data_IF_623025204156
#
_entry.id   IF_623025204156
#
_cell.length_a   1.000
_cell.length_b   1.000
_cell.length_c   1.000
_cell.angle_alpha   90.00
_cell.angle_beta   90.00
_cell.angle_gamma   90.00
#
_symmetry.space_group_name_H-M   'P 1'
#
loop_
_entity.id
_entity.type
_entity.pdbx_description
1 polymer ?
#
# COMPACT_ATOMS: atom_id res chain seq x y z
N UNK A 1 24.30 9.40 57.32
CA UNK A 1 24.49 10.07 55.93
C UNK A 1 24.10 9.77 54.85
N UNK A 2 23.36 8.72 54.70
CA UNK A 2 22.60 8.46 53.10
C UNK A 2 21.79 9.24 53.14
N UNK A 3 21.05 9.68 54.22
CA UNK A 3 19.73 10.79 53.92
C UNK A 3 20.36 12.54 53.41
N UNK A 4 21.42 12.98 53.74
CA UNK A 4 21.88 13.87 53.33
C UNK A 4 22.45 13.65 51.76
N UNK A 5 23.17 12.68 51.65
CA UNK A 5 23.19 12.65 50.45
C UNK A 5 22.34 12.54 48.80
N UNK A 6 20.75 11.83 49.39
CA UNK A 6 20.18 11.54 48.82
C UNK A 6 19.09 13.16 48.66
N UNK A 7 19.06 14.08 49.81
CA UNK A 7 18.91 15.38 49.52
C UNK A 7 19.20 16.23 48.89
N UNK A 8 21.06 16.03 48.40
CA UNK A 8 21.68 17.17 47.62
C UNK A 8 21.38 16.40 46.83
N UNK A 9 21.03 15.08 45.79
CA UNK A 9 21.10 14.33 44.65
C UNK A 9 19.84 15.01 44.44
N UNK A 10 18.73 15.04 45.34
CA UNK A 10 17.53 15.49 44.64
C UNK A 10 17.57 16.77 44.40
N UNK A 11 18.02 17.66 45.14
CA UNK A 11 18.18 19.20 45.01
C UNK A 11 18.67 19.65 43.49
N UNK A 12 20.51 18.70 43.01
CA UNK A 12 20.88 19.33 42.05
C UNK A 12 20.03 18.69 40.87
N UNK A 13 18.75 17.77 40.87
CA UNK A 13 18.07 17.18 39.61
C UNK A 13 16.82 18.60 39.76
N UNK A 14 16.85 18.67 40.62
CA UNK A 14 15.61 20.18 40.49
C UNK A 14 16.12 21.20 39.97
N UNK A 15 17.18 21.38 39.93
CA UNK A 15 17.61 22.46 39.75
C UNK A 15 18.57 22.67 38.05
N UNK A 16 18.87 21.29 37.83
CA UNK A 16 18.96 20.66 36.72
C UNK A 16 17.55 20.92 35.69
N UNK A 17 16.46 20.49 36.13
CA UNK A 17 15.36 20.86 35.16
C UNK A 17 15.09 21.99 35.02
N UNK A 18 15.17 22.89 36.33
CA UNK A 18 14.62 24.37 36.69
C UNK A 18 15.74 25.07 35.32
N UNK A 19 17.01 24.92 35.75
CA UNK A 19 17.71 25.86 34.20
C UNK A 19 17.70 24.90 33.05
N UNK A 20 17.62 23.96 32.58
CA UNK A 20 17.05 23.17 31.43
C UNK A 20 15.48 24.24 31.06
N UNK A 21 14.40 24.38 31.65
CA UNK A 21 13.68 24.72 31.29
C UNK A 21 13.66 26.85 31.42
N UNK A 22 14.45 27.04 32.18
CA UNK A 22 14.77 28.77 32.25
C UNK A 22 15.41 29.18 30.92
N UNK A 23 16.41 28.12 30.05
CA UNK A 23 17.44 28.53 29.06
C UNK A 23 16.13 28.25 27.26
N UNK A 24 15.16 28.21 27.69
CA UNK A 24 14.58 28.52 26.09
C UNK A 24 14.33 27.10 25.24
N UNK A 25 14.32 25.96 25.74
CA UNK A 25 14.13 24.82 25.23
C UNK A 25 15.66 24.49 24.06
N UNK A 26 16.59 24.58 24.16
CA UNK A 26 18.20 24.53 22.99
C UNK A 26 19.42 23.96 23.99
N UNK A 27 18.92 22.84 24.28
CA UNK A 27 19.44 21.60 24.98
C UNK A 27 19.44 20.87 24.05
N UNK A 28 19.88 20.46 22.90
CA UNK A 28 20.56 19.14 22.36
C UNK A 28 20.70 18.12 23.18
N UNK A 29 20.03 17.68 24.14
CA UNK A 29 20.81 16.30 25.07
C UNK A 29 21.83 15.53 23.77
N UNK A 30 22.86 15.82 24.39
CA UNK A 30 24.04 15.39 23.88
C UNK A 30 23.68 13.42 23.52
N UNK A 31 23.76 12.78 21.61
CA UNK A 31 23.19 11.38 21.93
C UNK A 31 23.81 10.58 22.35
N UNK A 32 25.26 10.68 22.95
CA UNK A 32 25.51 9.86 24.29
C UNK A 32 24.81 9.89 25.86
N UNK A 33 24.38 11.06 26.36
CA UNK A 33 23.50 11.01 27.60
C UNK A 33 22.08 10.64 27.20
N UNK A 34 21.65 10.88 26.22
CA UNK A 34 20.33 9.85 25.87
C UNK A 34 20.42 8.12 25.61
N UNK A 35 22.05 7.84 24.94
CA UNK A 35 21.94 6.15 24.78
C UNK A 35 22.42 5.92 26.73
N UNK A 36 22.75 6.66 27.10
CA UNK A 36 23.18 6.68 28.77
C UNK A 36 21.86 6.50 29.45
N UNK A 37 20.72 7.29 29.54
CA UNK A 37 19.56 7.15 29.98
C UNK A 37 19.23 6.24 29.35
N UNK A 38 18.75 5.78 28.00
CA UNK A 38 18.45 4.59 27.73
C UNK A 38 18.88 3.03 27.73
N UNK A 39 19.81 3.02 27.92
CA UNK A 39 20.75 1.95 28.93
C UNK A 39 20.21 1.83 29.97
N UNK A 40 19.82 2.86 31.13
CA UNK A 40 19.64 2.82 32.34
C UNK A 40 17.80 2.61 32.59
N UNK A 41 16.98 3.14 30.90
CA UNK A 41 15.53 3.07 31.49
C UNK A 41 14.77 1.92 30.89
N UNK A 42 16.14 1.36 29.65
CA UNK A 42 15.97 0.18 29.00
C UNK A 42 15.06 -0.33 28.20
N UNK A 43 14.34 0.74 27.73
CA UNK A 43 13.44 0.61 26.26
C UNK A 43 13.54 1.78 25.56
N UNK A 44 14.26 2.07 24.51
CA UNK A 44 13.38 3.11 23.70
C UNK A 44 11.85 2.60 23.29
N UNK A 45 11.18 3.91 23.51
CA UNK A 45 9.76 3.23 23.03
C UNK A 45 9.99 3.10 21.13
N UNK A 46 8.91 2.10 21.16
CA UNK A 46 9.04 1.08 19.59
C UNK A 46 8.75 2.06 18.64
N UNK A 47 9.24 2.36 17.66
CA UNK A 47 9.10 3.93 16.66
C UNK A 47 7.61 2.47 15.89
N UNK A 48 7.12 1.80 15.59
CA UNK A 48 5.94 1.46 15.75
C UNK A 48 4.88 2.28 16.56
N UNK A 49 4.96 2.14 17.91
CA UNK A 49 4.22 2.91 18.54
C UNK A 49 3.98 4.35 18.64
N UNK A 50 5.06 5.04 18.81
CA UNK A 50 5.15 6.62 18.06
C UNK A 50 4.47 6.30 17.03
N UNK A 51 4.85 5.99 15.35
CA UNK A 51 4.27 6.22 14.51
C UNK A 51 2.32 5.85 14.67
N UNK A 52 2.10 4.41 15.56
CA UNK A 52 0.69 4.35 15.46
C UNK A 52 0.16 6.14 16.37
N UNK A 53 0.52 6.09 17.17
CA UNK A 53 0.09 7.55 18.18
C UNK A 53 0.15 9.05 16.86
N UNK A 54 1.23 8.76 16.13
CA UNK A 54 1.16 10.27 14.98
C UNK A 54 0.05 9.98 13.94
N UNK A 55 -0.41 8.29 13.85
CA UNK A 55 -1.80 8.27 12.84
C UNK A 55 -2.63 8.29 13.34
N UNK A 56 -2.61 7.99 14.69
CA UNK A 56 -4.29 8.67 15.24
C UNK A 56 -4.30 10.29 15.52
N UNK A 57 -3.27 10.59 15.93
CA UNK A 57 -3.41 12.01 15.54
C UNK A 57 -3.44 13.18 15.00
N UNK A 58 -2.76 12.87 13.63
CA UNK A 58 -2.31 13.76 12.33
C UNK A 58 -3.28 13.55 11.53
N UNK A 59 -3.55 12.55 11.02
CA UNK A 59 -4.62 11.79 10.07
C UNK A 59 -5.95 11.46 9.85
N UNK A 60 -6.35 12.38 11.18
CA UNK A 60 -7.44 13.13 11.41
C UNK A 60 -8.47 13.24 10.42
N UNK A 61 -8.07 14.34 9.39
CA UNK A 61 -8.39 14.84 8.10
C UNK A 61 -8.40 13.79 6.97
N UNK A 62 -7.69 12.76 7.18
CA UNK A 62 -7.95 12.13 5.97
C UNK A 62 -8.62 10.29 6.48
N UNK A 63 -9.53 10.26 7.07
CA UNK A 63 -10.46 9.53 7.93
C UNK A 63 -10.29 7.93 7.25
N UNK A 64 -10.67 7.72 5.94
CA UNK A 64 -10.65 6.31 5.22
C UNK A 64 -9.06 5.58 5.52
N UNK A 65 -7.49 6.69 4.85
CA UNK A 65 -6.51 6.25 5.15
C UNK A 65 -6.24 5.58 6.91
N UNK A 66 -6.76 7.16 7.82
CA UNK A 66 -7.01 6.39 9.16
C UNK A 66 -7.08 5.16 9.70
N UNK A 67 -8.11 5.06 9.40
CA UNK A 67 -9.40 3.95 9.58
C UNK A 67 -8.58 2.40 8.77
N UNK A 68 -8.32 2.22 7.64
CA UNK A 68 -7.32 0.96 7.19
C UNK A 68 -6.25 1.45 7.62
N UNK A 69 -5.13 2.07 7.97
CA UNK A 69 -4.33 1.98 8.97
C UNK A 69 -4.44 1.39 10.08
N UNK A 70 -5.43 1.54 10.99
CA UNK A 70 -5.75 1.65 12.60
C UNK A 70 -6.27 -0.22 12.17
N UNK A 71 -7.25 -0.48 11.39
CA UNK A 71 -7.48 -1.83 11.12
C UNK A 71 -6.67 -3.11 10.65
N UNK A 72 -5.06 -2.93 10.68
CA UNK A 72 -3.89 -3.33 10.21
C UNK A 72 -3.27 -4.18 11.80
N UNK A 73 -3.56 -5.63 11.49
CA UNK A 73 -2.94 -6.61 12.79
C UNK A 73 -1.60 -5.88 13.06
N UNK A 74 -0.83 -6.06 14.46
CA UNK A 74 0.03 -5.39 14.84
C UNK A 74 1.19 -5.56 14.12
N UNK A 75 1.45 -7.06 13.38
CA UNK A 75 2.35 -7.60 12.37
C UNK A 75 2.74 -6.67 11.08
N UNK A 76 1.62 -6.32 10.68
CA UNK A 76 1.17 -6.13 9.20
C UNK A 76 1.63 -4.06 9.35
N UNK A 77 1.22 -3.38 10.70
CA UNK A 77 1.44 -2.38 10.56
C UNK A 77 2.75 -1.77 10.94
N UNK A 78 3.60 -2.85 12.01
CA UNK A 78 4.87 -2.87 12.25
C UNK A 78 5.94 -3.02 10.77
N UNK A 79 5.52 -3.78 10.13
CA UNK A 79 6.31 -4.29 8.62
C UNK A 79 5.96 -3.09 7.80
N UNK A 80 4.61 -2.37 7.79
CA UNK A 80 4.43 -0.86 7.00
C UNK A 80 4.96 0.14 7.87
N UNK A 81 5.55 0.06 8.80
CA UNK A 81 6.21 1.33 9.47
C UNK A 81 7.88 0.86 9.10
N UNK A 82 8.22 -0.46 9.11
CA UNK A 82 9.75 -0.34 8.56
C UNK A 82 9.99 0.45 7.28
N UNK A 83 8.65 -0.05 6.23
CA UNK A 83 8.62 0.44 4.82
C UNK A 83 8.79 2.03 4.77
N UNK A 84 7.92 2.58 5.44
CA UNK A 84 7.86 4.11 5.91
C UNK A 84 8.89 4.29 5.75
N UNK A 85 9.75 4.02 7.36
CA UNK A 85 11.19 4.74 7.94
C UNK A 85 12.12 4.26 6.54
N UNK A 86 12.16 3.15 6.11
CA UNK A 86 13.25 2.88 5.07
C UNK A 86 12.91 4.41 3.55
N UNK A 87 11.79 4.14 3.38
CA UNK A 87 11.13 5.32 2.28
C UNK A 87 11.47 6.34 2.94
N UNK A 88 11.32 6.92 3.98
CA UNK A 88 11.99 8.25 4.30
C UNK A 88 13.51 8.57 4.44
N UNK A 89 14.08 7.35 4.87
CA UNK A 89 15.44 7.42 4.86
C UNK A 89 16.61 7.69 3.40
N UNK A 90 15.39 6.49 2.19
CA UNK A 90 16.33 7.23 1.02
C UNK A 90 15.64 8.37 0.15
N UNK A 91 15.43 9.26 1.27
CA UNK A 91 14.68 10.94 0.60
C UNK A 91 15.44 11.64 1.91
N UNK A 92 16.53 11.08 2.35
CA UNK A 92 17.53 11.82 3.92
C UNK A 92 16.44 12.17 4.60
N UNK A 93 15.23 11.87 4.85
CA UNK A 93 14.12 12.13 5.88
C UNK A 93 14.33 11.49 6.90
N UNK A 94 14.48 11.59 8.31
CA UNK A 94 14.29 10.75 9.48
C UNK A 94 12.63 10.57 9.95
N UNK A 95 12.04 9.49 9.70
CA UNK A 95 10.32 9.24 10.33
C UNK A 95 10.54 10.09 11.65
N UNK A 96 11.46 9.90 12.51
CA UNK A 96 11.60 10.25 13.79
C UNK A 96 11.21 11.86 14.09
N UNK A 97 11.57 12.63 13.25
CA UNK A 97 11.56 14.06 12.78
C UNK A 97 10.21 14.93 12.95
N UNK A 98 9.52 14.02 12.11
CA UNK A 98 7.85 13.79 12.46
C UNK A 98 6.99 13.33 13.61
N UNK A 99 7.59 12.07 13.93
CA UNK A 99 6.57 11.67 14.90
C UNK A 99 6.89 11.74 16.46
N UNK A 100 7.98 12.44 16.47
CA UNK A 100 8.77 13.19 18.01
C UNK A 100 8.63 14.70 17.61
N UNK A 101 7.74 15.31 16.60
CA UNK A 101 7.88 16.73 16.88
C UNK A 101 9.07 17.26 16.75
N UNK A 102 10.27 16.59 16.08
CA UNK A 102 11.76 17.53 15.89
C UNK A 102 11.46 18.71 14.87
N UNK A 103 10.81 18.37 14.04
CA UNK A 103 10.57 19.33 13.18
C UNK A 103 9.62 20.27 12.83
N UNK A 104 8.68 20.84 14.27
CA UNK A 104 8.09 21.59 14.57
C UNK A 104 8.61 22.96 14.57
N UNK A 105 9.77 23.34 14.32
CA UNK A 105 11.09 24.60 14.51
C UNK A 105 11.19 25.03 12.74
N UNK A 106 10.10 24.62 11.88
CA UNK A 106 10.15 24.81 10.50
C UNK A 106 8.37 24.12 10.34
N UNK A 107 7.88 24.69 10.32
CA UNK A 107 6.31 24.38 9.64
C UNK A 107 6.13 23.85 8.19
N UNK A 108 6.99 24.77 7.56
CA UNK A 108 6.71 24.50 5.46
C UNK A 108 7.28 23.21 5.57
N UNK A 109 8.60 22.64 6.47
CA UNK A 109 9.16 21.78 5.99
C UNK A 109 8.48 20.47 6.73
N UNK A 110 7.92 20.81 8.04
CA UNK A 110 6.65 19.81 8.79
C UNK A 110 5.59 19.34 8.05
N UNK A 111 5.22 20.35 7.44
CA UNK A 111 4.31 20.23 6.57
C UNK A 111 4.35 19.34 5.04
N UNK A 112 5.27 19.56 4.53
CA UNK A 112 5.86 18.71 3.36
C UNK A 112 6.59 17.45 3.47
N UNK A 113 7.30 17.24 4.87
CA UNK A 113 7.37 16.11 5.01
C UNK A 113 6.25 15.24 5.90
N UNK A 114 5.39 15.78 5.80
CA UNK A 114 4.17 14.82 6.56
C UNK A 114 3.31 14.53 4.85
N UNK A 115 3.45 15.77 4.28
CA UNK A 115 2.62 15.09 3.06
C UNK A 115 2.96 14.14 2.23
N UNK A 116 4.65 14.28 1.81
CA UNK A 116 4.85 13.01 1.61
C UNK A 116 5.05 11.37 2.23
N UNK A 117 4.77 11.57 3.57
CA UNK A 117 4.68 10.13 4.05
C UNK A 117 3.03 9.53 4.41
N UNK A 118 2.30 11.05 3.80
CA UNK A 118 0.81 10.52 3.32
C UNK A 118 0.83 9.83 2.07
N UNK A 119 1.23 10.60 1.36
CA UNK A 119 1.39 10.36 -0.56
C UNK A 119 1.45 8.58 -0.37
N UNK A 120 2.81 8.22 0.85
CA UNK A 120 3.03 6.62 0.23
C UNK A 120 2.32 5.88 0.98
N UNK A 121 1.59 6.50 1.88
CA UNK A 121 1.05 5.48 2.51
C UNK A 121 -0.53 5.22 1.99
N UNK A 122 -1.02 6.33 1.13
CA UNK A 122 -2.05 6.59 -0.05
C UNK A 122 -1.42 5.34 -0.77
N UNK A 123 -0.77 5.67 -1.58
CA UNK A 123 -0.43 4.62 -2.90
C UNK A 123 -0.18 3.48 -2.74
N UNK A 124 0.15 3.28 -1.11
CA UNK A 124 0.25 1.35 -0.89
C UNK A 124 -1.40 1.53 -0.70
N UNK A 125 -2.37 2.32 0.19
CA UNK A 125 -3.76 1.63 0.36
C UNK A 125 -4.13 1.32 -1.01
N UNK A 126 -3.93 2.32 -2.00
CA UNK A 126 -4.62 2.06 -3.19
C UNK A 126 -4.28 0.93 -3.82
N UNK A 127 -2.61 0.58 -4.41
CA UNK A 127 -2.34 -0.59 -4.71
C UNK A 127 -2.81 -1.79 -3.86
N UNK A 128 -3.20 -1.33 -2.31
CA UNK A 128 -3.75 -2.83 -2.30
C UNK A 128 -5.30 -3.06 -2.46
N UNK A 129 -6.16 -1.55 -2.31
CA UNK A 129 -7.76 -1.67 -2.77
C UNK A 129 -7.50 -2.20 -4.29
N UNK A 130 -6.80 -1.82 -4.89
CA UNK A 130 -7.22 -1.94 -6.47
C UNK A 130 -6.56 -3.46 -6.64
N UNK A 131 -5.56 -4.46 -6.14
CA UNK A 131 -4.74 -5.32 -6.82
C UNK A 131 -5.32 -6.33 -7.35
N UNK A 132 -6.79 -6.48 -7.20
CA UNK A 132 -7.73 -7.61 -7.87
C UNK A 132 -7.75 -7.10 -9.39
N UNK A 133 -8.30 -5.78 -9.38
CA UNK A 133 -8.09 -5.18 -10.39
C UNK A 133 -6.83 -5.43 -11.24
N UNK A 134 -5.96 -5.03 -10.74
CA UNK A 134 -4.31 -4.84 -11.56
C UNK A 134 -4.20 -6.48 -11.71
N UNK A 135 -4.38 -7.28 -11.68
CA UNK A 135 -4.80 -9.00 -11.35
C UNK A 135 -5.18 -9.31 -12.62
N UNK A 136 -6.49 -8.98 -11.91
CA UNK A 136 -7.62 -9.20 -13.28
C UNK A 136 -7.17 -8.41 -14.59
N UNK A 137 -6.56 -7.35 -15.03
CA UNK A 137 -5.92 -6.44 -15.65
C UNK A 137 -5.26 -7.34 -16.56
N UNK A 138 -3.79 -8.00 -15.44
CA UNK A 138 -3.07 -8.44 -16.55
C UNK A 138 -3.08 -9.35 -17.02
N UNK A 139 -4.25 -10.32 -16.39
CA UNK A 139 -4.89 -11.42 -17.51
C UNK A 139 -5.74 -10.77 -18.50
N UNK A 140 -6.26 -9.91 -18.69
CA UNK A 140 -6.64 -9.16 -19.52
C UNK A 140 -5.61 -9.16 -20.66
N UNK A 141 -4.80 -8.35 -20.53
CA UNK A 141 -3.75 -7.86 -21.12
C UNK A 141 -3.37 -9.01 -22.12
N UNK A 142 -2.91 -10.41 -20.86
CA UNK A 142 -2.54 -11.59 -21.59
C UNK A 142 -3.33 -11.80 -22.58
N UNK A 143 -4.07 -12.29 -22.11
CA UNK A 143 -5.53 -12.82 -23.30
C UNK A 143 -5.68 -11.97 -24.74
N UNK A 144 -5.55 -10.71 -24.56
CA UNK A 144 -5.71 -9.99 -25.88
C UNK A 144 -4.40 -9.58 -26.60
N UNK A 145 -3.20 -9.65 -25.80
CA UNK A 145 -1.80 -9.12 -26.43
C UNK A 145 -1.51 -10.32 -27.37
N UNK A 146 -1.48 -11.45 -27.18
CA UNK A 146 -1.07 -12.80 -27.87
C UNK A 146 -1.65 -13.41 -28.76
N UNK A 147 -2.65 -12.83 -29.62
CA UNK A 147 -3.70 -14.46 -29.79
C UNK A 147 -3.65 -15.73 -30.12
N UNK A 148 -1.80 -16.02 -30.32
CA UNK A 148 -1.11 -17.35 -31.01
C UNK A 148 -1.36 -18.09 -29.68
N UNK A 149 -1.11 -17.39 -28.51
CA UNK A 149 -1.75 -18.20 -27.58
C UNK A 149 -2.38 -18.80 -27.13
N UNK A 150 -2.11 -20.50 -27.35
CA UNK A 150 -2.88 -21.51 -27.09
C UNK A 150 -3.73 -21.89 -26.01
N UNK A 151 -3.13 -21.35 -24.69
CA UNK A 151 -3.18 -21.18 -23.35
C UNK A 151 -4.89 -20.65 -22.93
N UNK A 152 -5.10 -19.20 -23.54
CA UNK A 152 -5.71 -18.75 -23.95
C UNK A 152 -6.78 -18.79 -24.88
N UNK A 153 -6.86 -19.72 -25.61
CA UNK A 153 -7.43 -20.13 -27.38
C UNK A 153 -8.89 -20.43 -26.29
N UNK A 154 -9.57 -21.00 -25.35
CA UNK A 154 -10.90 -21.10 -25.21
C UNK A 154 -11.57 -20.20 -24.25
N UNK A 155 -10.68 -19.80 -22.90
CA UNK A 155 -11.09 -18.37 -22.26
C UNK A 155 -11.29 -17.22 -23.26
N UNK A 156 -10.75 -16.89 -24.81
CA UNK A 156 -10.63 -16.09 -25.66
C UNK A 156 -12.30 -16.26 -26.38
N UNK A 157 -12.55 -17.36 -26.67
CA UNK A 157 -13.48 -17.91 -27.53
C UNK A 157 -15.44 -17.90 -26.70
N UNK A 158 -14.92 -18.63 -25.26
CA UNK A 158 -15.82 -18.38 -24.31
C UNK A 158 -15.68 -16.84 -23.94
N UNK A 159 -14.95 -16.03 -23.65
CA UNK A 159 -15.49 -14.67 -23.58
C UNK A 159 -15.85 -14.07 -24.82
N UNK A 160 -15.63 -14.27 -25.47
CA UNK A 160 -15.96 -13.47 -26.70
C UNK A 160 -17.28 -13.68 -27.19
N UNK A 161 -18.05 -15.08 -27.12
CA UNK A 161 -19.35 -15.78 -27.51
C UNK A 161 -19.95 -14.72 -25.83
N UNK A 162 -19.84 -14.75 -25.04
CA UNK A 162 -20.50 -14.07 -23.84
C UNK A 162 -20.73 -12.90 -23.80
N UNK A 163 -19.41 -11.92 -24.22
CA UNK A 163 -19.66 -10.68 -24.71
C UNK A 163 -20.62 -10.55 -25.80
N UNK A 164 -21.09 -10.83 -26.82
CA UNK A 164 -21.97 -11.09 -28.42
C UNK A 164 -23.13 -11.56 -27.58
N UNK A 165 -23.16 -12.41 -26.56
CA UNK A 165 -24.53 -12.46 -25.96
C UNK A 165 -24.92 -11.20 -25.80
N UNK A 166 -24.30 -10.86 -24.43
CA UNK A 166 -24.77 -9.74 -23.96
C UNK A 166 -24.87 -8.51 -24.85
N UNK A 167 -24.78 -8.33 -26.00
CA UNK A 167 -24.30 -7.31 -26.88
C UNK A 167 -23.13 -6.00 -26.71
N UNK A 168 -22.41 -6.96 -25.82
CA UNK A 168 -20.79 -5.72 -25.19
C UNK A 168 -19.88 -5.59 -26.46
N UNK A 169 -20.36 -6.87 -27.19
CA UNK A 169 -19.08 -7.14 -28.88
C UNK A 169 -20.20 -6.59 -30.02
N UNK A 170 -19.85 -6.64 -30.65
CA UNK A 170 -20.15 -6.46 -32.52
C UNK A 170 -20.35 -8.24 -32.51
N UNK A 171 -20.96 -9.44 -33.08
CA UNK A 171 -21.04 -10.53 -33.45
C UNK A 171 -20.03 -10.31 -34.93
N UNK A 172 -19.01 -11.54 -35.17
CA UNK A 172 -18.43 -11.32 -35.86
C UNK A 172 -19.20 -11.91 -37.84
N UNK A 173 -19.29 -11.22 -39.01
CA UNK A 173 -20.19 -11.72 -39.96
C UNK A 173 -19.54 -13.37 -40.20
N UNK A 174 -20.52 -14.07 -40.36
CA UNK A 174 -20.51 -15.61 -41.09
C UNK A 174 -19.49 -15.83 -41.37
N UNK A 175 -19.43 -14.89 -42.88
CA UNK A 175 -18.41 -15.43 -43.60
C UNK A 175 -17.18 -15.37 -43.43
N UNK A 176 -16.33 -14.16 -42.07
CA UNK A 176 -15.26 -14.31 -42.45
C UNK A 176 -14.82 -14.98 -41.12
N UNK A 177 -15.52 -15.87 -39.92
CA UNK A 177 -15.47 -16.96 -39.52
C UNK A 177 -15.46 -18.18 -40.20
N UNK A 178 -15.91 -18.23 -41.06
CA UNK A 178 -16.12 -19.93 -42.06
C UNK A 178 -14.54 -19.63 -42.57
N UNK A 179 -13.92 -18.28 -42.85
CA UNK A 179 -12.97 -18.53 -44.46
C UNK A 179 -12.00 -18.09 -43.43
N UNK A 180 -11.92 -17.66 -42.18
CA UNK A 180 -10.35 -17.16 -41.13
C UNK A 180 -9.77 -18.44 -40.96
N UNK A 181 -8.60 -18.57 -40.92
CA UNK A 181 -7.59 -19.50 -40.08
C UNK A 181 -8.16 -19.02 -38.46
N UNK A 182 -7.43 -20.39 -37.74
CA UNK A 182 -7.46 -19.71 -36.54
C UNK A 182 -7.14 -18.99 -36.06
N UNK A 183 -5.81 -18.79 -36.14
CA UNK A 183 -5.16 -17.44 -35.58
C UNK A 183 -6.04 -16.21 -35.82
N UNK A 184 -6.33 -15.77 -37.21
CA UNK A 184 -7.27 -15.01 -37.93
C UNK A 184 -7.97 -14.90 -36.95
N UNK A 185 -9.05 -15.83 -36.40
CA UNK A 185 -10.27 -15.57 -35.23
C UNK A 185 -10.45 -15.48 -34.49
N UNK A 186 -8.59 -15.75 -33.90
CA UNK A 186 -8.41 -15.57 -32.32
C UNK A 186 -8.22 -14.02 -32.30
N UNK A 187 -7.43 -13.24 -33.43
CA UNK A 187 -7.18 -12.10 -33.73
C UNK A 187 -8.27 -11.08 -33.35
N UNK A 188 -9.68 -11.48 -34.31
CA UNK A 188 -10.72 -10.75 -34.63
C UNK A 188 -11.51 -11.02 -32.96
N UNK A 189 -11.49 -12.15 -32.60
CA UNK A 189 -11.84 -12.18 -31.28
C UNK A 189 -10.91 -11.19 -30.22
N UNK A 190 -9.58 -11.14 -30.16
CA UNK A 190 -9.37 -10.21 -29.69
C UNK A 190 -9.54 -8.80 -29.43
N UNK A 191 -9.73 -8.64 -31.14
CA UNK A 191 -10.02 -6.95 -30.83
C UNK A 191 -10.96 -6.79 -30.66
N UNK A 192 -12.19 -7.72 -30.62
CA UNK A 192 -13.78 -7.06 -29.76
C UNK A 192 -13.48 -7.17 -28.67
N UNK A 193 -12.55 -8.07 -28.33
CA UNK A 193 -12.79 -8.26 -26.39
C UNK A 193 -12.10 -6.73 -26.59
N UNK A 194 -11.02 -6.55 -26.54
CA UNK A 194 -10.52 -4.80 -26.82
C UNK A 194 -11.60 -3.94 -26.69
N UNK A 195 -12.21 -3.84 -27.89
CA UNK A 195 -13.46 -2.81 -28.18
C UNK A 195 -14.54 -2.99 -27.30
N UNK A 196 -14.87 -4.16 -26.44
CA UNK A 196 -16.18 -4.00 -25.63
C UNK A 196 -15.60 -3.94 -24.01
N UNK A 197 -14.23 -4.24 -23.85
CA UNK A 197 -13.51 -3.42 -22.60
C UNK A 197 -13.20 -2.24 -22.27
N UNK A 198 -13.18 -1.67 -23.75
CA UNK A 198 -12.93 0.00 -24.15
C UNK A 198 -14.15 0.44 -23.36
N UNK A 199 -15.20 -0.02 -24.15
CA UNK A 199 -16.96 0.69 -23.74
C UNK A 199 -17.43 0.71 -22.59
N UNK A 200 -17.29 -0.72 -22.19
CA UNK A 200 -17.76 -0.71 -20.72
C UNK A 200 -16.64 -1.56 -19.88
N UNK A 201 -15.64 -1.17 -19.15
CA UNK A 201 -15.04 -1.89 -18.44
C UNK A 201 -15.48 -2.55 -17.22
N UNK A 202 -16.49 -2.01 -16.27
CA UNK A 202 -17.01 -2.61 -15.87
C UNK A 202 -17.49 -3.48 -15.87
N UNK A 203 -18.76 -3.62 -16.66
CA UNK A 203 -19.43 -4.36 -17.10
C UNK A 203 -18.56 -6.02 -17.92
N UNK A 204 -17.43 -5.38 -18.22
CA UNK A 204 -16.24 -6.27 -18.91
C UNK A 204 -16.15 -7.20 -18.30
N UNK A 205 -15.21 -6.59 -16.70
CA UNK A 205 -14.54 -6.83 -15.79
C UNK A 205 -15.04 -7.83 -15.00
N UNK A 206 -16.61 -7.56 -14.46
CA UNK A 206 -17.23 -8.65 -14.12
C UNK A 206 -17.64 -9.95 -14.94
N UNK A 207 -17.84 -9.98 -15.64
CA UNK A 207 -18.17 -11.50 -17.00
C UNK A 207 -16.76 -11.62 -16.61
N UNK A 208 -15.83 -10.94 -17.29
CA UNK A 208 -14.64 -11.56 -17.37
C UNK A 208 -14.10 -12.07 -16.37
N UNK A 209 -14.38 -11.44 -14.67
CA UNK A 209 -14.14 -12.56 -13.84
C UNK A 209 -15.02 -13.66 -13.56
N UNK A 210 -15.96 -14.08 -13.62
CA UNK A 210 -17.06 -15.09 -13.36
C UNK A 210 -16.63 -15.92 -14.78
N UNK A 211 -16.18 -15.56 -15.35
CA UNK A 211 -15.99 -16.14 -16.62
C UNK A 211 -14.45 -17.26 -15.93
N UNK A 212 -13.72 -16.81 -15.19
CA UNK A 212 -12.08 -16.94 -14.94
C UNK A 212 -12.55 -18.22 -13.96
N UNK A 213 -13.67 -17.62 -12.98
CA UNK A 213 -13.96 -18.35 -11.39
C UNK A 213 -14.41 -19.58 -12.08
N UNK A 214 -15.33 -19.91 -13.06
CA UNK A 214 -16.05 -20.85 -13.26
C UNK A 214 -14.81 -21.82 -14.31
N UNK A 215 -14.13 -21.36 -14.74
CA UNK A 215 -13.09 -22.31 -15.56
C UNK A 215 -12.47 -22.53 -14.38
N UNK A 216 -12.03 -22.11 -13.04
CA UNK A 216 -10.66 -22.78 -12.34
C UNK A 216 -11.47 -23.82 -11.35
N UNK A 217 -13.03 -23.66 -11.37
CA UNK A 217 -13.90 -24.74 -10.87
C UNK A 217 -14.38 -25.94 -11.69
N UNK A 218 -13.88 -25.92 -12.83
CA UNK A 218 -14.34 -26.91 -13.77
C UNK A 218 -13.03 -27.67 -13.90
N UNK A 219 -11.92 -27.62 -13.35
CA UNK A 219 -10.39 -28.05 -13.98
C UNK A 219 -11.05 -29.00 -12.45
N UNK A 220 -10.91 -30.55 -13.35
CA UNK A 220 -11.26 -31.42 -11.67
C UNK A 220 -10.14 -31.40 -11.19
N UNK A 221 -9.79 -31.86 -10.20
CA UNK A 221 -8.84 -31.56 -8.90
C UNK A 221 -7.90 -32.86 -9.03
N UNK A 222 -7.03 -32.94 -10.43
CA UNK A 222 -6.19 -33.58 -10.63
C UNK A 222 -4.92 -34.31 -10.05
N UNK A 223 -5.35 -35.15 -8.87
CA UNK A 223 -5.08 -35.94 -7.59
C UNK A 223 -3.50 -35.54 -7.75
N UNK A 224 -3.06 -34.96 -7.02
CA UNK A 224 -1.70 -34.84 -6.40
C UNK A 224 -1.30 -36.04 -5.81
N UNK A 225 -0.40 -36.81 -7.17
CA UNK A 225 0.36 -37.84 -6.49
C UNK A 225 1.73 -37.76 -6.61
#
# INVERSE_FOLDING_TARGET
MSIFVIVIVALFLGLLVAFALLLGGYWEVPEQILEKIIALTGKRPDPHVKFRAWVESDLVEIQPLQAWLLSLHEAGFQALTERVVSFCADLNIQLSWLVERQIDVAPALRQATKTIVVDYLEVCWQAIRHQGDVALFSKYHKLVSNPSDTRYRDVRRKLFTRLTALGLAEPLPAYELIMASELQRQTLAANAIRKAAAKDWDGFARIFNELLENDAANKPATQAI
#
